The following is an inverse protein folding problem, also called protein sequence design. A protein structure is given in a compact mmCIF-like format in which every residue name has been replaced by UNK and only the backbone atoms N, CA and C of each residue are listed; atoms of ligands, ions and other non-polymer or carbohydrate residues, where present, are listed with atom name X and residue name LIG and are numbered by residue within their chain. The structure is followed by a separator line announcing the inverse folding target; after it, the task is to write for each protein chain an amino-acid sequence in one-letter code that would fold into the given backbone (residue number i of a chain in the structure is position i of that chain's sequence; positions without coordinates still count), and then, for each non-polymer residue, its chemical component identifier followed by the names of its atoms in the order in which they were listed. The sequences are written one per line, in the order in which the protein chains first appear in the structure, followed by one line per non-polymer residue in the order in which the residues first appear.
data_IF_718912600825
#
_entry.id   IF_718912600825
#
_cell.length_a   1.000
_cell.length_b   1.000
_cell.length_c   1.000
_cell.angle_alpha   90.00
_cell.angle_beta   90.00
_cell.angle_gamma   90.00
#
_symmetry.space_group_name_H-M   'P 1'
#
loop_
_entity.id
_entity.type
_entity.pdbx_description
1 polymer ?
#
# COMPACT_ATOMS: atom_id res chain seq x y z
N UNK A 1 -49.64 18.75 42.58
CA UNK A 1 -50.95 18.54 41.57
C UNK A 1 -50.30 18.94 40.31
N UNK A 2 -49.38 18.07 39.46
CA UNK A 2 -49.78 18.51 37.60
C UNK A 2 -48.80 19.42 37.37
N UNK A 3 -47.92 19.73 36.42
CA UNK A 3 -47.76 18.60 35.04
C UNK A 3 -46.59 18.79 34.49
N UNK A 4 -46.01 17.72 34.24
CA UNK A 4 -44.78 16.98 33.46
C UNK A 4 -44.88 18.08 32.05
N UNK A 5 -44.11 18.62 31.44
CA UNK A 5 -43.97 19.13 29.93
C UNK A 5 -42.53 18.42 29.82
N UNK A 6 -42.75 17.22 29.13
CA UNK A 6 -41.82 16.57 28.14
C UNK A 6 -41.97 17.34 26.91
N UNK A 7 -40.83 17.85 26.99
CA UNK A 7 -40.91 18.29 24.90
C UNK A 7 -40.03 17.29 24.75
N UNK A 8 -40.68 16.45 23.77
CA UNK A 8 -40.03 15.21 23.09
C UNK A 8 -39.93 15.96 21.91
N UNK A 9 -38.54 16.07 21.38
CA UNK A 9 -37.78 16.65 20.16
C UNK A 9 -37.56 15.34 19.08
N UNK A 10 -37.66 15.23 18.31
CA UNK A 10 -37.64 14.18 17.40
C UNK A 10 -36.50 14.42 16.58
N UNK A 11 -35.43 13.82 17.27
CA UNK A 11 -34.45 13.50 16.51
C UNK A 11 -34.04 12.55 15.36
N UNK A 12 -34.67 12.84 13.85
CA UNK A 12 -34.54 12.42 13.32
C UNK A 12 -33.08 12.20 12.64
N UNK A 13 -32.12 11.00 13.19
CA UNK A 13 -31.30 10.64 12.69
C UNK A 13 -31.05 9.92 11.11
N UNK A 14 -30.84 10.24 10.16
CA UNK A 14 -30.52 10.18 8.70
C UNK A 14 -29.72 9.02 8.72
N UNK A 15 -30.50 8.00 8.03
CA UNK A 15 -29.95 6.88 7.49
C UNK A 15 -28.60 7.14 6.82
N UNK A 16 -27.60 7.27 7.27
CA UNK A 16 -26.11 7.16 6.40
C UNK A 16 -26.33 5.93 5.46
N UNK A 17 -26.40 6.33 4.23
CA UNK A 17 -26.34 5.78 3.13
C UNK A 17 -24.82 5.00 2.76
N UNK A 18 -24.60 4.20 2.88
CA UNK A 18 -23.18 3.40 2.89
C UNK A 18 -22.97 3.60 1.60
N UNK A 19 -22.06 4.54 0.97
CA UNK A 19 -21.92 4.42 -0.24
C UNK A 19 -20.74 3.66 -0.53
N UNK A 20 -20.59 2.24 -0.87
CA UNK A 20 -19.90 1.58 -1.46
C UNK A 20 -19.59 2.02 -2.64
N UNK A 21 -18.94 2.92 -2.68
CA UNK A 21 -18.10 2.94 -4.02
C UNK A 21 -17.26 2.47 -4.91
N UNK A 22 -17.77 1.98 -6.45
CA UNK A 22 -17.36 0.84 -6.78
C UNK A 22 -15.74 1.38 -6.62
N UNK A 23 -14.48 0.25 -6.49
CA UNK A 23 -13.20 0.14 -6.57
C UNK A 23 -12.37 1.15 -7.86
N UNK A 24 -13.34 1.58 -8.55
CA UNK A 24 -12.46 2.03 -9.68
C UNK A 24 -12.99 3.66 -9.51
N UNK A 25 -13.55 4.07 -8.95
CA UNK A 25 -13.72 5.56 -7.97
C UNK A 25 -12.51 5.58 -7.55
N UNK A 26 -12.03 4.57 -6.74
CA UNK A 26 -10.82 5.11 -5.49
C UNK A 26 -9.46 5.48 -6.42
N UNK A 27 -9.39 3.95 -7.66
CA UNK A 27 -8.24 4.32 -8.01
C UNK A 27 -7.69 5.28 -8.58
N UNK A 28 -8.88 5.90 -9.38
CA UNK A 28 -8.92 7.69 -10.22
C UNK A 28 -8.33 8.84 -9.11
N UNK A 29 -8.87 8.15 -8.35
CA UNK A 29 -8.76 9.54 -6.97
C UNK A 29 -7.52 9.55 -6.32
N UNK A 30 -7.18 8.27 -6.22
CA UNK A 30 -5.99 7.84 -5.82
C UNK A 30 -4.45 8.27 -6.63
N UNK A 31 -4.56 8.10 -7.42
CA UNK A 31 -3.62 8.32 -9.19
C UNK A 31 -3.52 9.94 -8.64
N UNK A 32 -4.76 10.86 -8.98
CA UNK A 32 -4.75 11.89 -9.29
C UNK A 32 -4.15 12.71 -7.64
N UNK A 33 -4.60 12.55 -6.51
CA UNK A 33 -3.82 12.15 -5.19
C UNK A 33 -2.43 12.74 -5.08
N UNK A 34 -1.88 11.62 -5.34
CA UNK A 34 -0.35 11.29 -6.04
C UNK A 34 0.04 12.38 -6.62
N UNK A 35 -0.56 12.43 -7.70
CA UNK A 35 0.30 13.73 -9.09
C UNK A 35 0.18 15.05 -7.99
N UNK A 36 -1.06 14.97 -7.61
CA UNK A 36 -0.72 16.48 -6.71
C UNK A 36 0.32 16.60 -5.55
N UNK A 37 0.40 15.26 -4.86
CA UNK A 37 1.66 15.67 -3.79
C UNK A 37 2.65 15.14 -4.50
N UNK A 38 3.08 15.35 -5.82
CA UNK A 38 4.51 15.49 -6.48
C UNK A 38 4.62 16.41 -6.79
N UNK A 39 3.56 17.14 -7.22
CA UNK A 39 3.71 18.60 -8.13
C UNK A 39 4.01 19.09 -6.40
N UNK A 40 3.53 19.11 -5.28
CA UNK A 40 3.51 19.94 -4.05
C UNK A 40 4.79 19.91 -3.51
N UNK A 41 5.05 18.65 -3.17
CA UNK A 41 6.64 17.84 -3.24
C UNK A 41 7.70 18.87 -3.79
N UNK A 42 7.69 18.48 -5.24
CA UNK A 42 8.51 19.10 -6.38
C UNK A 42 8.58 20.95 -5.91
N UNK A 43 7.77 21.81 -5.63
CA UNK A 43 7.54 23.05 -5.53
C UNK A 43 8.49 23.41 -3.92
N UNK A 44 7.92 22.38 -3.13
CA UNK A 44 9.26 22.74 -1.89
C UNK A 44 10.49 22.13 -1.77
N UNK A 45 10.92 21.11 -2.89
CA UNK A 45 12.68 20.96 -3.01
C UNK A 45 12.57 19.67 -1.85
N UNK A 46 11.78 18.90 -2.02
CA UNK A 46 11.82 17.72 -1.28
C UNK A 46 11.64 16.75 -2.37
N UNK A 47 13.27 16.28 -2.41
CA UNK A 47 13.56 14.98 -3.27
C UNK A 47 13.23 13.69 -2.79
N UNK A 48 13.12 13.18 -1.44
CA UNK A 48 12.59 12.21 -1.18
C UNK A 48 11.50 12.15 -1.19
N UNK A 49 10.85 12.42 -0.62
CA UNK A 49 9.30 12.72 -0.99
C UNK A 49 9.15 12.42 -2.20
N UNK A 50 9.45 13.55 -3.13
CA UNK A 50 8.95 12.82 -4.57
C UNK A 50 9.02 11.85 -4.81
N UNK A 51 10.30 10.93 -4.72
CA UNK A 51 10.74 9.55 -5.15
C UNK A 51 10.19 8.68 -4.07
N UNK A 52 9.93 9.02 -3.23
CA UNK A 52 8.66 8.16 -2.40
C UNK A 52 7.07 8.19 -3.28
N UNK A 53 7.15 9.10 -3.54
CA UNK A 53 5.73 9.15 -4.35
C UNK A 53 5.58 9.00 -5.62
N UNK A 54 6.49 9.15 -6.40
CA UNK A 54 6.55 8.67 -8.08
C UNK A 54 6.54 7.28 -7.60
N UNK A 55 6.79 6.73 -6.56
CA UNK A 55 7.24 5.13 -6.71
C UNK A 55 5.51 4.69 -6.04
N UNK A 56 5.04 5.03 -5.02
CA UNK A 56 3.68 4.82 -5.16
C UNK A 56 3.00 5.18 -5.87
N UNK A 57 3.01 6.50 -7.43
CA UNK A 57 2.41 6.24 -7.91
C UNK A 57 2.18 5.40 -9.68
N UNK A 58 3.88 4.88 -9.41
CA UNK A 58 4.37 3.75 -10.62
C UNK A 58 3.49 2.31 -10.21
N UNK A 59 3.62 2.07 -8.10
CA UNK A 59 2.53 1.28 -7.87
C UNK A 59 0.90 1.17 -8.17
N UNK A 60 0.20 2.15 -8.17
CA UNK A 60 -1.17 2.18 -8.43
C UNK A 60 -1.32 2.74 -9.18
N UNK A 61 -0.61 3.44 -10.64
CA UNK A 61 -0.30 2.40 -12.36
C UNK A 61 -0.75 1.19 -12.75
N UNK A 62 0.39 0.12 -11.87
CA UNK A 62 0.46 -1.22 -12.38
C UNK A 62 -0.86 -2.60 -11.70
N UNK A 63 -0.88 -1.80 -10.05
CA UNK A 63 -1.65 -2.47 -9.53
C UNK A 63 -2.96 -2.41 -8.98
N UNK A 64 -3.54 -0.79 -9.22
CA UNK A 64 -4.63 -0.58 -8.99
C UNK A 64 -5.66 -1.30 -9.94
N UNK A 65 -6.56 -1.94 -10.09
CA UNK A 65 -7.28 -2.75 -10.94
C UNK A 65 -8.70 -2.10 -10.82
N UNK A 66 -8.48 -1.62 -11.71
CA UNK A 66 -10.13 -1.15 -11.83
C UNK A 66 -11.79 -2.16 -12.01
N UNK A 67 -11.61 -2.54 -10.36
CA UNK A 67 -12.22 -3.90 -10.06
C UNK A 67 -13.43 -3.70 -10.89
N UNK A 68 -14.22 -2.41 -11.26
CA UNK A 68 -15.63 -2.65 -12.16
C UNK A 68 -15.86 -3.80 -13.50
N UNK A 69 -14.70 -4.74 -13.88
CA UNK A 69 -15.24 -5.33 -15.12
C UNK A 69 -14.06 -6.78 -14.68
N UNK A 70 -14.00 -7.21 -13.32
CA UNK A 70 -13.45 -8.25 -13.30
C UNK A 70 -14.61 -9.46 -12.76
N UNK A 71 -15.64 -10.04 -13.45
CA UNK A 71 -16.65 -11.06 -13.27
C UNK A 71 -15.88 -12.16 -13.47
N UNK A 72 -14.85 -12.84 -13.93
CA UNK A 72 -14.56 -14.14 -13.70
C UNK A 72 -12.67 -14.45 -13.17
N UNK A 73 -12.46 -13.32 -12.70
CA UNK A 73 -11.27 -13.61 -11.57
C UNK A 73 -11.61 -14.24 -10.47
N UNK A 74 -10.73 -15.37 -10.39
CA UNK A 74 -11.71 -15.84 -8.98
C UNK A 74 -10.49 -15.18 -8.09
N UNK A 75 -11.05 -15.37 -6.77
CA UNK A 75 -10.23 -14.92 -5.75
C UNK A 75 -8.83 -15.10 -5.41
N UNK A 76 -8.70 -16.46 -6.04
CA UNK A 76 -7.09 -16.45 -6.28
C UNK A 76 -6.03 -16.28 -7.40
N UNK A 77 -6.44 -15.86 -8.43
CA UNK A 77 -5.57 -15.24 -9.06
C UNK A 77 -5.88 -13.56 -8.96
N UNK A 78 -6.94 -13.48 -7.96
CA UNK A 78 -6.74 -11.89 -7.87
C UNK A 78 -5.55 -11.70 -6.63
N UNK A 79 -5.21 -12.86 -5.28
CA UNK A 79 -4.56 -13.13 -4.69
C UNK A 79 -3.08 -13.07 -5.04
N UNK A 80 -2.57 -13.69 -6.45
CA UNK A 80 -1.76 -13.88 -6.71
C UNK A 80 -1.08 -12.84 -7.93
N UNK A 81 -2.12 -12.01 -8.19
CA UNK A 81 -1.54 -10.85 -9.01
C UNK A 81 -1.10 -9.82 -7.47
N UNK A 82 -2.01 -9.45 -6.42
CA UNK A 82 -1.54 -8.29 -5.37
C UNK A 82 -0.11 -9.65 -4.58
N UNK A 83 0.11 -10.60 -4.70
CA UNK A 83 1.53 -11.12 -4.31
C UNK A 83 2.66 -11.06 -4.32
N UNK A 84 2.40 -10.84 -6.25
CA UNK A 84 3.17 -10.74 -7.03
C UNK A 84 3.58 -9.22 -7.08
N UNK A 85 2.63 -8.46 -6.90
CA UNK A 85 3.16 -6.63 -6.64
C UNK A 85 3.73 -6.50 -5.35
N UNK A 86 3.32 -7.51 -4.46
CA UNK A 86 4.04 -7.15 -3.16
C UNK A 86 5.55 -7.97 -3.32
N UNK A 87 5.72 -8.53 -4.00
CA UNK A 87 7.24 -9.51 -3.69
C UNK A 87 8.15 -8.55 -4.58
N UNK A 88 7.46 -7.41 -5.58
CA UNK A 88 8.15 -6.67 -6.03
C UNK A 88 8.42 -5.39 -5.11
N UNK A 89 7.42 -4.86 -4.36
CA UNK A 89 7.84 -4.10 -3.85
C UNK A 89 8.52 -4.14 -2.22
N UNK A 90 9.01 -5.90 -2.11
CA UNK A 90 9.91 -5.95 -0.94
C UNK A 90 11.46 -6.49 -1.95
N UNK A 91 11.41 -6.88 -3.06
CA UNK A 91 12.53 -7.02 -3.61
C UNK A 91 13.24 -5.40 -3.99
N UNK A 92 12.55 -4.25 -4.26
CA UNK A 92 12.96 -2.99 -4.23
C UNK A 92 13.35 -2.09 -3.17
N UNK A 93 13.24 -2.98 -1.81
CA UNK A 93 13.07 -2.71 -0.52
C UNK A 93 14.63 -3.23 0.16
N UNK A 94 14.09 -4.40 -0.55
CA UNK A 94 15.83 -4.97 -0.24
C UNK A 94 16.97 -4.15 -1.40
N UNK A 95 16.49 -3.72 -1.98
CA UNK A 95 17.68 -3.19 -3.06
C UNK A 95 17.98 -1.75 -2.46
N UNK A 96 17.00 -1.15 -1.80
CA UNK A 96 17.17 0.29 -0.84
C UNK A 96 18.26 -0.09 0.50
N UNK A 97 17.71 -1.39 1.04
CA UNK A 97 18.39 -1.42 2.00
C UNK A 97 20.10 -2.01 2.04
N UNK A 98 19.80 -2.67 1.01
CA UNK A 98 21.66 -3.27 0.60
C UNK A 98 21.97 -1.67 0.24
N UNK A 99 21.64 -0.61 -0.79
CA UNK A 99 21.74 0.17 -0.95
C UNK A 99 22.74 1.32 0.29
N UNK A 100 21.79 1.53 1.60
CA UNK A 100 21.78 2.05 2.78
C UNK A 100 23.16 1.29 4.12
N UNK A 101 23.32 -0.13 3.35
CA UNK A 101 24.40 -1.02 3.71
C UNK A 101 25.53 -0.68 3.52
N UNK A 102 25.45 -0.66 2.55
CA UNK A 102 26.71 0.38 1.15
C UNK A 102 27.23 1.32 1.73
N UNK A 103 26.36 2.53 2.03
CA UNK A 103 26.74 4.05 2.34
C UNK A 103 26.68 3.43 3.91
N UNK A 104 26.75 3.31 4.58
CA UNK A 104 26.46 3.01 5.96
C UNK A 104 28.17 2.47 6.32
N UNK A 105 28.73 1.21 5.16
CA UNK A 105 29.95 0.75 4.89
C UNK A 105 31.08 1.50 4.70
N UNK A 106 30.50 2.84 3.73
CA UNK A 106 32.06 3.65 3.01
C UNK A 106 32.39 4.89 4.49
N UNK A 107 30.65 5.62 5.04
CA UNK A 107 31.02 6.18 6.10
C UNK A 107 30.29 6.17 7.33
N UNK A 108 30.28 5.18 7.65
CA UNK A 108 29.65 5.04 8.53
C UNK A 108 29.84 4.72 10.07
N UNK A 109 29.30 4.42 11.31
CA UNK A 109 29.68 4.41 12.64
C UNK A 109 29.98 2.72 12.42
N UNK A 110 30.45 1.98 13.32
CA UNK A 110 30.21 0.41 13.60
C UNK A 110 28.62 0.32 13.86
N UNK A 111 28.08 1.05 14.74
CA UNK A 111 26.95 1.01 14.98
C UNK A 111 25.71 1.48 14.32
N UNK A 112 26.17 2.10 13.12
CA UNK A 112 25.12 2.15 11.98
C UNK A 112 25.05 1.26 11.25
N UNK A 113 26.38 0.67 10.84
CA UNK A 113 26.64 -0.68 10.01
C UNK A 113 25.81 -1.82 10.79
N UNK A 114 26.07 -1.99 11.80
CA UNK A 114 25.32 -3.53 12.44
C UNK A 114 23.61 -3.21 12.21
N UNK A 115 22.95 -1.30 12.27
CA UNK A 115 21.76 -1.49 12.52
C UNK A 115 21.09 -1.44 10.75
N UNK A 116 22.16 -1.08 9.87
CA UNK A 116 21.83 -1.33 8.43
C UNK A 116 21.97 -2.82 7.98
N UNK A 117 22.95 -3.48 8.17
CA UNK A 117 22.50 -5.20 8.37
C UNK A 117 21.38 -5.91 9.15
N UNK A 118 21.20 -5.18 10.14
CA UNK A 118 19.80 -6.14 10.66
C UNK A 118 18.63 -5.17 9.74
N UNK A 119 18.84 -4.31 9.31
CA UNK A 119 17.39 -3.62 8.41
C UNK A 119 17.69 -4.49 7.62
N UNK A 120 18.17 -5.07 6.77
CA UNK A 120 18.64 -5.59 5.33
C UNK A 120 18.10 -6.94 5.67
N UNK A 121 18.64 -7.88 6.60
CA UNK A 121 18.14 -9.06 7.31
C UNK A 121 16.60 -9.01 7.49
N UNK A 122 16.03 -8.23 8.11
CA UNK A 122 14.63 -7.89 8.17
C UNK A 122 13.81 -8.08 6.95
N UNK A 123 14.57 -7.46 6.16
CA UNK A 123 13.75 -7.04 4.53
C UNK A 123 13.79 -8.16 3.60
N UNK A 124 14.88 -8.78 3.77
CA UNK A 124 15.07 -9.78 3.09
C UNK A 124 13.90 -11.53 4.10
N UNK A 125 13.90 -11.08 5.14
CA UNK A 125 12.85 -12.15 5.77
C UNK A 125 11.72 -11.83 4.68
N UNK A 126 11.35 -10.48 5.19
CA UNK A 126 10.50 -10.00 4.54
C UNK A 126 9.82 -10.76 3.27
N UNK A 127 10.84 -10.71 2.35
CA UNK A 127 10.57 -10.83 0.56
C UNK A 127 10.53 -12.56 0.99
N UNK A 128 11.15 -13.61 1.87
CA UNK A 128 10.86 -14.74 1.70
C UNK A 128 9.84 -14.72 2.14
N UNK A 129 9.00 -14.53 3.01
CA UNK A 129 7.73 -14.74 3.18
C UNK A 129 6.76 -14.43 2.26
N UNK A 130 6.69 -13.37 1.73
CA UNK A 130 6.18 -12.84 0.56
C UNK A 130 5.82 -14.02 -0.65
N UNK A 131 7.32 -13.94 -0.98
CA UNK A 131 7.49 -15.46 -1.71
C UNK A 131 7.20 -16.70 -1.49
N UNK A 132 6.89 -17.25 -0.32
CA UNK A 132 6.43 -18.24 0.13
C UNK A 132 4.75 -18.25 0.17
N UNK A 133 4.40 -17.17 0.36
CA UNK A 133 2.59 -16.63 0.41
C UNK A 133 2.82 -16.68 -0.73
N UNK A 134 3.26 -16.23 -2.10
CA UNK A 134 2.84 -16.53 -3.49
C UNK A 134 2.90 -17.61 -3.82
N UNK A 135 4.10 -18.10 -3.76
CA UNK A 135 4.00 -19.86 -4.23
C UNK A 135 2.77 -20.95 -4.17
N UNK A 136 2.63 -20.88 -2.30
CA UNK A 136 1.11 -21.40 -2.12
C UNK A 136 0.35 -21.28 -2.74
N UNK A 137 -0.15 -19.89 -3.12
CA UNK A 137 -1.40 -19.36 -3.92
C UNK A 137 -1.46 -19.66 -5.10
N UNK A 138 0.00 -20.10 -5.98
CA UNK A 138 0.44 -20.09 -7.17
C UNK A 138 0.07 -21.83 -7.34
N UNK A 139 0.26 -22.69 -5.95
CA UNK A 139 -0.30 -23.74 -6.15
C UNK A 139 -1.47 -24.46 -6.01
N UNK A 140 -2.31 -23.12 -5.07
CA UNK A 140 -3.57 -23.38 -5.13
C UNK A 140 -4.22 -22.93 -6.29
N UNK A 141 -4.07 -22.11 -7.45
CA UNK A 141 -4.06 -22.23 -8.55
C UNK A 141 -4.12 -22.83 -9.50
N UNK A 142 -3.35 -23.87 -9.52
CA UNK A 142 -2.66 -24.84 -10.73
C UNK A 142 -3.75 -25.84 -10.75
N UNK A 143 -4.45 -26.45 -8.92
CA UNK A 143 -4.92 -27.17 -8.72
C UNK A 143 -6.25 -27.21 -8.45
N UNK A 144 -6.95 -26.37 -9.50
CA UNK A 144 -8.18 -26.21 -9.53
C UNK A 144 -8.66 -26.21 -11.03
#
# INVERSE_FOLDING_TARGET
MKTLKTAVFPLVLTVGAVFSTPASADCAHKRAALEYQIVQAQKYGNTYRVAGLKRALSKTNAYCVDHSYLSPITNVEKSVVKLESKLHDKLDDVREAQAKLREAQATGTPKKIAKARRKLQEKQDDLNEIAAELREAQAMAVGS
#
